data_IF_858943409128
#
_entry.id   IF_858943409128
#
_cell.length_a   1.000
_cell.length_b   1.000
_cell.length_c   1.000
_cell.angle_alpha   90.00
_cell.angle_beta   90.00
_cell.angle_gamma   90.00
#
_symmetry.space_group_name_H-M   'P 1'
#
loop_
_entity.id
_entity.type
_entity.pdbx_description
1 polymer ?
#
# COMPACT_ATOMS: atom_id res chain seq x y z
N UNK A 1 -15.71 -53.68 -9.21
CA UNK A 1 -13.85 -53.44 -8.90
C UNK A 1 -13.33 -52.36 -9.23
N UNK A 2 -12.88 -53.46 -10.59
CA UNK A 2 -12.07 -52.33 -11.59
C UNK A 2 -12.29 -51.13 -11.57
N UNK A 3 -13.48 -50.70 -12.13
CA UNK A 3 -14.41 -49.61 -12.39
C UNK A 3 -14.25 -48.29 -11.09
N UNK A 4 -14.04 -48.92 -9.99
CA UNK A 4 -14.08 -47.90 -8.14
C UNK A 4 -12.22 -47.96 -8.25
N UNK A 5 -11.32 -48.51 -8.92
CA UNK A 5 -10.13 -48.32 -8.83
C UNK A 5 -10.02 -47.42 -9.96
N UNK A 6 -10.04 -47.59 -11.06
CA UNK A 6 -10.65 -46.50 -11.99
C UNK A 6 -10.44 -45.19 -11.48
N UNK A 7 -11.68 -44.61 -11.31
CA UNK A 7 -12.06 -43.51 -9.97
C UNK A 7 -11.54 -43.01 -9.64
N UNK A 8 -11.08 -43.61 -8.38
CA UNK A 8 -9.81 -43.47 -7.10
C UNK A 8 -8.60 -42.77 -7.46
N UNK A 9 -7.94 -43.27 -8.43
CA UNK A 9 -7.11 -43.25 -9.48
C UNK A 9 -7.13 -42.08 -10.51
N UNK A 10 -8.52 -42.12 -11.00
CA UNK A 10 -8.56 -40.39 -11.52
C UNK A 10 -8.48 -39.29 -11.00
N UNK A 11 -9.56 -39.49 -9.79
CA UNK A 11 -9.30 -37.92 -8.63
C UNK A 11 -8.22 -37.85 -8.24
N UNK A 12 -7.55 -38.93 -7.76
CA UNK A 12 -6.36 -38.52 -6.80
C UNK A 12 -5.29 -37.79 -8.29
N UNK A 13 -5.14 -38.61 -9.05
CA UNK A 13 -4.09 -37.88 -10.17
C UNK A 13 -4.63 -36.74 -10.11
N UNK A 14 -6.16 -36.26 -10.59
CA UNK A 14 -6.42 -34.83 -10.88
C UNK A 14 -6.17 -33.61 -9.73
N UNK A 15 -6.19 -34.46 -8.30
CA UNK A 15 -5.85 -33.68 -7.33
C UNK A 15 -4.33 -33.40 -6.90
N UNK A 16 -3.50 -33.75 -7.87
CA UNK A 16 -2.26 -33.93 -7.83
C UNK A 16 -2.15 -32.77 -8.39
N UNK A 17 -2.50 -32.74 -9.92
CA UNK A 17 -2.32 -32.04 -10.96
C UNK A 17 -2.70 -30.85 -10.47
N UNK A 18 -4.06 -30.68 -9.92
CA UNK A 18 -4.71 -29.17 -9.48
C UNK A 18 -4.41 -29.00 -8.19
N UNK A 19 -3.31 -29.57 -7.55
CA UNK A 19 -2.24 -28.72 -6.25
C UNK A 19 -1.03 -28.21 -6.78
N UNK A 20 -0.64 -28.96 -7.87
CA UNK A 20 0.32 -28.24 -8.58
C UNK A 20 0.09 -26.66 -9.49
N UNK A 21 -0.75 -27.01 -9.84
CA UNK A 21 -1.84 -25.54 -10.22
C UNK A 21 -2.19 -24.42 -9.35
N UNK A 22 -2.36 -25.17 -8.33
CA UNK A 22 -2.40 -23.68 -7.37
C UNK A 22 -1.64 -23.49 -6.49
N UNK A 23 -0.47 -24.37 -6.73
CA UNK A 23 0.72 -23.71 -6.32
C UNK A 23 1.51 -22.23 -6.92
N UNK A 24 1.36 -23.03 -8.53
CA UNK A 24 2.25 -21.78 -9.20
C UNK A 24 1.35 -20.71 -9.51
N UNK A 25 -0.01 -20.63 -8.80
CA UNK A 25 -1.11 -19.45 -9.01
C UNK A 25 -0.89 -19.07 -7.66
N UNK A 26 -0.42 -19.46 -6.39
CA UNK A 26 -0.46 -18.82 -5.28
C UNK A 26 0.91 -18.05 -4.77
N UNK A 27 2.09 -18.73 -5.96
CA UNK A 27 3.56 -17.90 -5.54
C UNK A 27 3.40 -16.82 -6.93
N UNK A 28 2.91 -16.83 -8.09
CA UNK A 28 2.21 -15.96 -8.65
C UNK A 28 1.27 -14.64 -8.23
N UNK A 29 0.69 -14.82 -7.25
CA UNK A 29 -0.06 -14.24 -6.55
C UNK A 29 0.84 -13.21 -5.12
N UNK A 30 1.60 -14.34 -4.52
CA UNK A 30 2.89 -13.43 -4.03
C UNK A 30 3.72 -12.53 -4.91
N UNK A 31 4.50 -12.76 -5.75
CA UNK A 31 5.51 -12.56 -6.69
C UNK A 31 4.80 -11.39 -7.07
N UNK A 32 3.14 -10.94 -7.42
CA UNK A 32 2.90 -10.07 -7.59
C UNK A 32 2.17 -8.83 -6.68
N UNK A 33 1.80 -9.18 -5.32
CA UNK A 33 1.84 -8.61 -3.94
C UNK A 33 3.17 -7.93 -3.59
N UNK A 34 4.57 -8.76 -3.71
CA UNK A 34 6.29 -8.33 -3.94
C UNK A 34 6.18 -7.11 -4.79
N UNK A 35 6.04 -7.33 -5.85
CA UNK A 35 6.02 -6.35 -7.03
C UNK A 35 5.64 -5.14 -6.35
N UNK A 36 4.00 -5.28 -6.20
CA UNK A 36 3.41 -4.21 -5.90
C UNK A 36 3.76 -3.49 -4.59
N UNK A 37 4.38 -4.27 -3.24
CA UNK A 37 5.06 -3.81 -2.20
C UNK A 37 6.82 -2.57 -2.43
N UNK A 38 7.34 -3.33 -3.58
CA UNK A 38 8.48 -2.85 -3.65
C UNK A 38 7.85 -0.99 -4.30
N UNK A 39 6.76 -0.76 -4.52
CA UNK A 39 6.33 0.60 -4.93
C UNK A 39 6.71 1.87 -4.00
N UNK A 40 8.73 1.65 -3.76
CA UNK A 40 9.44 2.18 -2.72
C UNK A 40 10.26 2.63 -4.66
N UNK A 41 9.08 3.95 -4.87
CA UNK A 41 9.65 4.99 -5.68
C UNK A 41 10.23 5.68 -4.70
N UNK A 42 11.82 5.83 -4.89
CA UNK A 42 12.24 6.69 -4.58
C UNK A 42 11.51 8.27 -4.95
N UNK A 43 11.50 8.77 -3.84
CA UNK A 43 10.84 10.16 -4.48
C UNK A 43 11.06 10.70 -4.79
N UNK A 44 12.29 11.19 -5.94
CA UNK A 44 13.14 12.30 -6.08
C UNK A 44 12.38 13.39 -6.22
N UNK A 45 12.52 13.95 -4.79
CA UNK A 45 12.10 15.31 -5.30
C UNK A 45 13.04 16.31 -6.12
N UNK A 46 12.17 17.05 -6.93
CA UNK A 46 13.53 18.07 -8.18
C UNK A 46 13.66 19.04 -7.15
N UNK A 47 14.70 19.40 -7.78
CA UNK A 47 15.53 20.84 -7.58
C UNK A 47 14.46 21.99 -7.77
N UNK A 48 14.49 22.79 -6.79
CA UNK A 48 13.36 24.04 -6.44
C UNK A 48 11.80 23.82 -6.29
N UNK A 49 11.74 22.68 -5.32
CA UNK A 49 10.64 22.27 -5.37
C UNK A 49 9.72 23.20 -3.74
N UNK A 50 8.48 23.24 -3.89
CA UNK A 50 8.26 23.69 -2.57
C UNK A 50 7.24 22.65 -1.95
N UNK A 51 6.91 22.30 -0.37
CA UNK A 51 6.31 21.48 0.13
C UNK A 51 4.99 22.08 0.67
N UNK A 52 4.07 21.60 -0.15
CA UNK A 52 2.77 21.94 0.24
C UNK A 52 1.76 21.25 0.92
N UNK A 53 1.30 21.96 2.31
CA UNK A 53 0.91 21.15 3.42
C UNK A 53 -0.52 21.22 3.58
N UNK A 54 -1.72 20.74 3.14
CA UNK A 54 -2.80 20.84 2.73
C UNK A 54 -3.80 20.66 3.98
N UNK A 55 -4.03 21.49 4.73
CA UNK A 55 -4.94 21.38 6.03
C UNK A 55 -6.80 21.43 5.42
N UNK A 56 -6.94 20.21 4.85
CA UNK A 56 -8.31 20.54 4.78
C UNK A 56 -9.34 19.54 5.18
N UNK A 57 -9.34 18.97 6.99
CA UNK A 57 -9.11 18.22 7.25
C UNK A 57 -9.05 18.55 8.96
N UNK A 58 -9.99 17.24 9.65
CA UNK A 58 -9.43 17.71 11.53
C UNK A 58 -8.56 16.76 11.20
N UNK A 59 -7.12 17.36 12.10
CA UNK A 59 -6.16 16.37 12.22
C UNK A 59 -5.99 15.89 13.66
N UNK A 60 -6.33 14.60 13.50
CA UNK A 60 -5.98 13.53 14.87
C UNK A 60 -4.43 13.76 15.29
N UNK A 61 -3.95 13.67 16.35
CA UNK A 61 -2.62 13.72 16.55
C UNK A 61 -1.71 12.64 16.20
N UNK A 62 -2.68 11.48 16.06
CA UNK A 62 -2.00 9.97 15.77
C UNK A 62 -2.57 9.50 14.63
N UNK A 63 -1.97 9.69 13.42
CA UNK A 63 -2.08 8.47 12.38
C UNK A 63 -2.64 7.48 12.79
N UNK A 64 -4.27 7.18 12.22
CA UNK A 64 -4.47 5.36 12.92
C UNK A 64 -3.37 4.78 11.76
N UNK A 65 -3.02 3.56 12.63
CA UNK A 65 -2.27 2.30 11.77
C UNK A 65 -3.32 1.42 11.40
N UNK A 66 -3.51 1.63 10.60
CA UNK A 66 -4.70 0.76 10.11
C UNK A 66 -4.00 -0.16 9.20
N UNK A 67 -3.76 -1.66 9.22
CA UNK A 67 -3.22 -2.81 8.73
C UNK A 67 -3.71 -3.19 7.39
N UNK A 68 -4.97 -2.48 7.67
CA UNK A 68 -6.06 -3.22 5.93
C UNK A 68 -6.06 -1.55 5.35
N UNK A 69 -5.43 0.15 5.68
CA UNK A 69 -5.35 1.02 4.73
C UNK A 69 -4.66 0.60 4.17
N UNK A 70 -3.48 -0.20 3.63
CA UNK A 70 -2.35 -0.20 2.88
C UNK A 70 -2.95 -1.16 1.96
N UNK A 71 -4.29 -1.63 1.97
CA UNK A 71 -4.76 -2.81 1.13
C UNK A 71 -5.89 -2.31 0.21
N UNK A 72 -5.78 -0.80 -0.14
CA UNK A 72 -6.59 -0.07 -0.76
C UNK A 72 -6.32 -0.36 -2.69
N UNK A 73 -5.50 -0.75 -2.83
CA UNK A 73 -5.55 -1.81 -4.20
C UNK A 73 -6.85 -2.91 -4.04
N UNK A 74 -6.94 -3.52 -2.60
CA UNK A 74 -8.14 -3.82 -2.91
C UNK A 74 -9.47 -3.45 -3.08
N UNK A 75 -9.92 -2.19 -2.77
CA UNK A 75 -10.82 -1.97 -2.92
C UNK A 75 -11.64 -1.24 -1.63
N UNK A 76 -10.75 -1.48 -0.36
CA UNK A 76 -10.67 -0.98 0.96
C UNK A 76 -10.23 -0.05 1.00
N UNK A 77 -11.12 1.53 0.62
CA UNK A 77 -10.78 2.76 0.81
C UNK A 77 -10.90 3.03 2.50
N UNK A 78 -10.26 2.85 3.10
CA UNK A 78 -9.52 3.20 4.48
C UNK A 78 -8.99 4.60 3.69
N UNK A 79 -10.22 5.84 4.60
CA UNK A 79 -9.70 6.99 4.78
C UNK A 79 -8.39 7.58 5.18
N UNK A 80 -7.07 7.67 4.29
CA UNK A 80 -5.70 7.27 5.00
C UNK A 80 -5.83 9.05 5.82
N UNK A 81 -6.20 8.96 7.22
CA UNK A 81 -6.20 10.43 7.77
C UNK A 81 -4.82 10.35 8.35
N UNK A 82 -4.03 11.93 7.59
CA UNK A 82 -2.53 11.93 8.01
C UNK A 82 -2.64 12.73 9.45
N UNK A 83 -1.85 12.12 10.13
CA UNK A 83 -2.28 12.67 12.02
C UNK A 83 -0.91 13.56 11.80
N UNK A 84 -1.10 14.79 13.05
CA UNK A 84 -0.08 15.87 13.09
C UNK A 84 1.64 15.36 12.88
N UNK A 85 1.66 14.31 14.09
CA UNK A 85 3.02 13.54 14.02
C UNK A 85 3.70 13.31 12.19
N UNK A 86 2.84 12.99 11.24
CA UNK A 86 3.30 12.83 9.99
C UNK A 86 3.78 13.49 9.26
N UNK A 87 2.71 15.07 9.56
CA UNK A 87 3.13 16.16 9.06
C UNK A 87 4.42 17.11 9.78
N UNK A 88 4.71 16.70 10.81
CA UNK A 88 5.73 17.38 11.35
C UNK A 88 6.63 16.56 11.63
N UNK A 89 7.55 15.59 11.15
CA UNK A 89 8.00 14.69 10.72
C UNK A 89 8.44 14.96 9.19
N UNK A 90 7.42 15.20 8.37
CA UNK A 90 7.23 15.20 6.77
C UNK A 90 8.42 17.27 6.49
N UNK A 91 7.69 17.95 7.51
CA UNK A 91 8.33 19.42 7.56
C UNK A 91 9.38 19.61 8.06
N UNK A 92 10.14 18.22 9.24
CA UNK A 92 11.64 18.46 9.67
C UNK A 92 12.32 18.04 8.56
N UNK A 93 11.98 16.93 7.90
CA UNK A 93 12.81 16.34 6.49
C UNK A 93 12.86 17.19 5.46
N UNK A 94 11.65 18.12 4.99
CA UNK A 94 12.01 19.25 4.40
C UNK A 94 12.89 20.33 4.88
N UNK A 95 12.88 20.56 5.71
CA UNK A 95 14.07 21.19 6.56
C UNK A 95 15.52 21.37 6.36
N UNK A 96 15.27 19.68 5.67
CA UNK A 96 17.25 19.01 5.60
C UNK A 96 17.32 18.73 4.72
N UNK A 97 16.11 19.02 3.05
CA UNK A 97 16.22 18.79 2.41
C UNK A 97 16.73 19.92 1.08
N UNK A 98 18.25 19.91 0.20
CA UNK A 98 18.29 21.01 -0.23
C UNK A 98 17.34 21.06 -1.47
N UNK A 99 16.62 20.02 -2.07
CA UNK A 99 15.79 20.29 -3.04
C UNK A 99 14.39 21.05 -2.78
N UNK A 100 14.15 21.23 -1.47
CA UNK A 100 12.82 21.97 -1.18
C UNK A 100 13.54 23.28 -0.85
N UNK A 101 12.76 24.53 -1.54
CA UNK A 101 13.29 25.61 -1.00
C UNK A 101 12.47 26.80 0.04
N UNK A 102 11.05 25.77 0.08
CA UNK A 102 10.10 26.63 1.24
C UNK A 102 9.10 25.56 1.21
N UNK A 103 8.16 26.42 2.10
CA UNK A 103 6.85 25.30 2.62
C UNK A 103 5.77 26.83 2.62
N UNK A 104 4.92 25.46 1.88
CA UNK A 104 3.52 26.55 1.84
C UNK A 104 2.20 25.83 2.43
N UNK A 105 1.97 25.97 3.87
CA UNK A 105 0.77 25.97 4.26
C UNK A 105 -0.43 26.40 3.86
N UNK A 106 -1.28 25.93 3.10
CA UNK A 106 -2.29 25.85 2.77
C UNK A 106 -3.69 25.47 3.71
N UNK A 107 -4.59 26.07 4.92
CA UNK A 107 -4.97 26.30 5.57
C UNK A 107 -6.86 26.66 5.57
N UNK A 108 -7.08 26.06 4.71
CA UNK A 108 -8.41 26.18 3.77
C UNK A 108 -9.26 25.86 4.73
N UNK A 109 -9.25 25.17 5.69
CA UNK A 109 -9.87 24.30 6.59
C UNK A 109 -10.13 25.04 8.19
N UNK A 110 -9.01 25.61 8.45
CA UNK A 110 -9.25 26.53 9.48
C UNK A 110 -9.31 28.14 9.63
N UNK A 111 -9.83 28.62 8.20
CA UNK A 111 -10.62 29.62 7.70
C UNK A 111 -12.22 29.76 7.97
N UNK A 112 -13.27 28.52 8.41
CA UNK A 112 -14.16 28.18 8.17
C UNK A 112 -14.38 27.41 10.13
#
# INVERSE_FOLDING_TARGET
>A
MKQFFKFVLATMVGLFLTSIVLVIIFFAIIGGIIAAADGGKDVKVDANSILVVELKQPIDERTPKNPLAELSFLGFDGDKKIGLNDILANIKKAKTDDNIKGIFLNESYMMT
#
